data_IF_732330969707
#
_entry.id   IF_732330969707
#
_cell.length_a   1.000
_cell.length_b   1.000
_cell.length_c   1.000
_cell.angle_alpha   90.00
_cell.angle_beta   90.00
_cell.angle_gamma   90.00
#
_symmetry.space_group_name_H-M   'P 1'
#
loop_
_entity.id
_entity.type
_entity.pdbx_description
1 polymer ?
#
# COMPACT_ATOMS: atom_id res chain seq x y z
N UNK A 1 16.96 2.87 -5.44
CA UNK A 1 15.98 2.09 -4.80
C UNK A 1 16.07 0.52 -5.27
N UNK A 2 15.80 -0.46 -4.58
CA UNK A 2 15.37 -1.90 -4.83
C UNK A 2 14.08 -2.58 -4.23
N UNK A 3 13.75 -3.05 -5.18
CA UNK A 3 12.25 -3.76 -5.43
C UNK A 3 12.92 -4.84 -6.25
N UNK A 4 12.48 -6.59 -5.11
CA UNK A 4 13.07 -7.42 -5.70
C UNK A 4 12.04 -8.38 -6.30
N UNK A 5 10.38 -8.62 -5.10
CA UNK A 5 9.75 -8.89 -5.20
C UNK A 5 8.28 -8.84 -6.57
N UNK A 6 8.39 -7.47 -7.22
CA UNK A 6 7.39 -6.87 -7.81
C UNK A 6 8.37 -5.80 -8.74
N UNK A 7 7.26 -5.15 -9.68
CA UNK A 7 8.05 -4.58 -10.22
C UNK A 7 7.48 -2.68 -9.98
N UNK A 8 7.76 -1.50 -10.47
CA UNK A 8 7.47 -0.13 -10.18
C UNK A 8 6.50 -0.34 -10.93
N UNK A 9 6.16 -0.67 -12.63
CA UNK A 9 6.35 -0.82 -13.71
C UNK A 9 4.34 -1.87 -14.17
N UNK A 10 4.59 -2.55 -12.84
CA UNK A 10 3.43 -3.28 -13.27
C UNK A 10 1.96 -2.40 -12.28
N UNK A 11 1.26 -2.94 -12.80
CA UNK A 11 -0.43 -2.53 -12.52
C UNK A 11 -0.61 -3.02 -10.82
N UNK A 12 -0.75 -1.81 -10.02
CA UNK A 12 -1.27 -2.28 -8.86
C UNK A 12 -2.79 -2.79 -8.53
N UNK A 13 -2.57 -3.60 -7.82
CA UNK A 13 -3.49 -4.58 -7.59
C UNK A 13 -3.90 -6.57 -8.36
N UNK A 14 -2.57 -6.33 -9.43
CA UNK A 14 -2.71 -7.19 -10.25
C UNK A 14 -1.34 -7.99 -9.23
N UNK A 15 -1.43 -9.74 -8.95
CA UNK A 15 -0.34 -10.00 -8.29
C UNK A 15 -0.43 -9.75 -7.14
N UNK A 16 1.28 -9.47 -7.50
CA UNK A 16 2.04 -8.87 -5.96
C UNK A 16 1.92 -7.51 -5.65
N UNK A 17 1.72 -6.71 -6.94
CA UNK A 17 1.70 -5.19 -7.34
C UNK A 17 0.38 -4.72 -6.22
N UNK A 18 1.16 -3.45 -5.58
CA UNK A 18 0.07 -2.73 -4.68
C UNK A 18 0.51 -1.21 -3.93
N UNK A 19 0.27 -1.29 -2.91
CA UNK A 19 0.84 0.25 -2.13
C UNK A 19 2.17 0.15 -2.36
N UNK A 20 3.08 -0.60 -1.82
CA UNK A 20 4.36 -0.41 -2.20
C UNK A 20 4.67 0.23 -3.94
N UNK A 21 4.21 -0.61 -4.62
CA UNK A 21 4.98 -0.13 -6.32
C UNK A 21 4.02 1.34 -6.33
N UNK A 22 3.24 1.81 -6.00
CA UNK A 22 2.68 3.52 -5.85
C UNK A 22 3.78 4.10 -4.91
N UNK A 23 4.29 3.56 -3.60
CA UNK A 23 5.04 4.48 -2.90
C UNK A 23 6.35 4.49 -3.62
N UNK A 24 6.84 3.27 -4.26
CA UNK A 24 8.16 3.68 -4.70
C UNK A 24 8.34 4.33 -5.85
N UNK A 25 7.19 4.15 -6.86
CA UNK A 25 7.22 5.13 -8.04
C UNK A 25 6.64 6.66 -8.06
N UNK A 26 6.17 6.91 -7.32
CA UNK A 26 5.58 7.97 -6.67
C UNK A 26 6.64 8.93 -5.71
N UNK A 27 7.17 8.65 -4.61
CA UNK A 27 8.58 9.03 -4.09
C UNK A 27 9.90 9.03 -5.36
N UNK A 28 10.28 8.32 -6.31
CA UNK A 28 10.74 8.67 -7.16
C UNK A 28 10.57 9.16 -7.91
N UNK A 29 9.76 9.71 -8.29
CA UNK A 29 9.26 10.68 -9.47
C UNK A 29 9.38 12.32 -8.67
N UNK A 30 8.86 12.18 -7.22
CA UNK A 30 9.23 13.26 -6.75
C UNK A 30 10.40 13.92 -5.62
N UNK A 31 11.27 12.64 -5.55
CA UNK A 31 12.40 12.77 -5.50
C UNK A 31 13.54 13.57 -6.78
N UNK A 32 13.24 12.82 -7.77
CA UNK A 32 13.53 13.02 -9.31
C UNK A 32 13.20 14.95 -9.71
N UNK A 33 12.25 15.06 -9.08
CA UNK A 33 11.94 16.38 -9.85
C UNK A 33 12.16 17.58 -8.77
N UNK A 34 12.85 17.26 -7.44
CA UNK A 34 13.81 17.86 -6.73
C UNK A 34 15.46 17.87 -6.66
N UNK A 35 15.31 17.38 -7.94
CA UNK A 35 16.66 17.38 -8.41
C UNK A 35 17.86 16.12 -7.98
N UNK A 36 17.16 15.10 -7.40
CA UNK A 36 18.02 13.56 -7.19
C UNK A 36 17.76 12.54 -8.17
N UNK A 37 18.88 11.91 -8.97
CA UNK A 37 19.11 11.16 -10.12
C UNK A 37 18.45 9.69 -8.85
N UNK A 38 17.27 9.12 -9.01
CA UNK A 38 16.87 8.20 -8.68
C UNK A 38 16.93 6.94 -9.66
N UNK A 39 17.61 5.59 -9.78
CA UNK A 39 17.54 4.30 -10.28
C UNK A 39 16.43 3.50 -9.50
N UNK A 40 15.91 2.74 -9.96
CA UNK A 40 15.01 1.77 -9.25
C UNK A 40 15.60 0.27 -10.10
N UNK A 41 16.17 -0.28 -8.84
CA UNK A 41 16.48 -1.75 -9.10
C UNK A 41 15.52 -2.53 -9.19
N UNK A 42 15.21 -3.42 -10.42
CA UNK A 42 14.18 -4.65 -10.03
C UNK A 42 14.68 -5.97 -10.49
N UNK A 43 14.14 -6.88 -10.04
CA UNK A 43 14.19 -8.30 -10.79
C UNK A 43 14.14 -8.64 -12.25
N UNK A 44 14.34 -9.12 -12.85
CA UNK A 44 14.49 -9.28 -14.37
C UNK A 44 13.19 -10.74 -14.14
N UNK A 45 12.16 -10.75 -14.08
CA UNK A 45 11.24 -11.80 -14.22
C UNK A 45 10.97 -12.48 -15.40
N UNK A 46 10.85 -12.06 -16.40
CA UNK A 46 11.03 -12.58 -18.01
C UNK A 46 11.92 -11.92 -18.66
N UNK A 47 12.56 -13.15 -20.24
CA UNK A 47 13.08 -12.61 -20.84
C UNK A 47 13.50 -11.36 -21.73
N UNK A 48 12.13 -10.94 -22.03
CA UNK A 48 11.69 -10.12 -22.94
C UNK A 48 11.45 -8.85 -22.34
N UNK A 49 12.25 -8.63 -20.94
CA UNK A 49 11.50 -7.47 -20.08
C UNK A 49 12.85 -6.64 -21.05
N UNK A 50 13.01 -5.40 -21.24
CA UNK A 50 14.14 -4.65 -21.67
C UNK A 50 14.81 -3.85 -20.58
N UNK A 51 16.21 -4.05 -20.59
CA UNK A 51 17.20 -3.90 -19.74
C UNK A 51 17.39 -2.48 -18.65
N UNK A 52 16.25 -1.54 -19.27
CA UNK A 52 16.34 -0.18 -18.41
C UNK A 52 15.20 0.49 -19.25
N UNK A 53 14.33 0.89 -18.61
CA UNK A 53 13.17 2.06 -18.80
C UNK A 53 12.63 3.30 -18.34
N UNK A 54 13.02 4.39 -18.99
CA UNK A 54 12.33 5.33 -17.83
C UNK A 54 10.77 5.35 -17.20
N UNK A 55 10.48 5.64 -16.48
CA UNK A 55 9.56 5.82 -15.54
C UNK A 55 8.92 7.18 -15.66
N UNK A 56 9.84 8.02 -15.67
CA UNK A 56 9.51 9.48 -15.53
C UNK A 56 10.92 10.20 -15.92
N UNK A 57 10.91 11.84 -16.09
CA UNK A 57 12.21 12.64 -16.05
C UNK A 57 12.91 12.14 -14.81
N UNK A 58 14.40 11.61 -15.24
CA UNK A 58 14.88 10.99 -13.78
C UNK A 58 15.12 10.41 -12.91
N UNK A 59 14.03 9.39 -13.61
CA UNK A 59 13.78 8.12 -12.83
C UNK A 59 13.75 6.60 -13.84
N UNK A 60 14.81 5.91 -13.59
CA UNK A 60 15.56 4.71 -14.84
C UNK A 60 14.85 3.15 -13.71
N UNK A 61 14.08 2.87 -14.29
CA UNK A 61 14.02 1.32 -13.51
C UNK A 61 15.12 0.27 -14.76
N UNK A 62 15.96 -0.29 -13.76
CA UNK A 62 16.77 -1.80 -13.92
C UNK A 62 16.73 -2.58 -14.10
N UNK A 63 16.09 -3.73 -14.76
CA UNK A 63 15.79 -4.69 -14.83
C UNK A 63 17.25 -6.05 -14.12
N UNK A 64 17.26 -6.05 -13.28
CA UNK A 64 18.72 -6.96 -13.00
C UNK A 64 18.53 -8.81 -13.29
N UNK A 65 19.36 -9.39 -13.06
CA UNK A 65 19.74 -10.64 -13.48
C UNK A 65 20.17 -11.23 -14.54
N UNK A 66 19.57 -12.70 -14.40
CA UNK A 66 19.81 -13.36 -15.68
C UNK A 66 19.20 -12.71 -16.77
N UNK A 67 19.98 -12.70 -18.28
CA UNK A 67 18.71 -12.60 -19.25
C UNK A 67 17.50 -13.55 -19.81
N UNK A 68 17.57 -14.57 -19.65
CA UNK A 68 16.51 -15.41 -19.90
C UNK A 68 15.58 -15.33 -18.74
N UNK A 69 15.54 -14.25 -18.05
CA UNK A 69 14.47 -13.93 -16.81
C UNK A 69 14.74 -14.84 -15.47
N UNK A 70 14.43 -14.49 -14.67
CA UNK A 70 14.15 -15.86 -13.05
C UNK A 70 12.86 -15.49 -13.13
N UNK A 71 12.05 -16.07 -13.25
CA UNK A 71 10.46 -16.55 -12.94
C UNK A 71 10.11 -17.12 -11.50
N UNK A 72 10.67 -16.26 -10.15
CA UNK A 72 10.28 -16.88 -9.04
C UNK A 72 9.04 -16.24 -8.27
N UNK A 73 8.29 -17.09 -7.89
CA UNK A 73 7.35 -16.65 -6.81
C UNK A 73 7.88 -16.18 -6.06
N UNK A 74 7.10 -15.48 -4.47
CA UNK A 74 7.65 -14.61 -3.73
C UNK A 74 7.98 -15.71 -2.74
N UNK A 75 7.70 -16.71 -2.45
CA UNK A 75 7.58 -17.64 -1.62
C UNK A 75 9.29 -18.85 -1.85
N UNK A 76 9.80 -18.49 -3.22
CA UNK A 76 11.43 -18.99 -3.74
C UNK A 76 11.91 -18.27 -3.67
N UNK A 77 11.66 -16.51 -4.05
CA UNK A 77 12.71 -16.02 -3.68
C UNK A 77 13.98 -16.16 -2.89
N UNK A 78 13.43 -16.51 -1.09
CA UNK A 78 15.01 -16.45 -0.03
C UNK A 78 15.63 -17.70 -0.54
N UNK A 79 15.80 -18.77 -1.35
CA UNK A 79 16.41 -19.94 -1.63
C UNK A 79 17.82 -18.91 -2.79
N UNK A 80 17.29 -17.68 -3.28
CA UNK A 80 18.11 -17.53 -4.05
C UNK A 80 18.70 -16.13 -4.00
N UNK A 81 18.55 -15.46 -2.96
CA UNK A 81 19.05 -14.33 -1.95
C UNK A 81 20.90 -14.49 -2.51
N UNK A 82 21.42 -15.10 -2.15
CA UNK A 82 22.92 -15.13 -2.68
C UNK A 82 23.07 -14.78 -4.23
N UNK A 83 22.46 -15.51 -5.44
CA UNK A 83 22.29 -15.26 -6.43
C UNK A 83 21.95 -13.76 -6.54
N UNK A 84 20.75 -13.37 -6.44
CA UNK A 84 20.22 -12.22 -6.58
C UNK A 84 21.38 -11.03 -6.05
N UNK A 85 21.73 -10.73 -4.91
CA UNK A 85 23.16 -10.38 -4.05
C UNK A 85 24.42 -9.59 -5.28
N UNK A 86 24.63 -11.00 -5.49
CA UNK A 86 25.36 -10.97 -6.56
C UNK A 86 24.95 -10.14 -8.12
N UNK A 87 23.59 -10.58 -8.53
CA UNK A 87 23.15 -9.82 -10.04
C UNK A 87 23.34 -8.19 -9.71
N UNK A 88 22.53 -8.06 -8.34
CA UNK A 88 22.23 -7.01 -7.87
C UNK A 88 23.83 -5.89 -7.69
N UNK A 89 24.77 -6.20 -6.83
CA UNK A 89 25.72 -6.02 -6.87
C UNK A 89 26.62 -5.74 -8.34
N UNK A 90 26.36 -6.36 -9.27
CA UNK A 90 27.13 -6.51 -10.43
C UNK A 90 26.18 -5.29 -11.62
N UNK A 91 24.92 -5.31 -10.91
CA UNK A 91 24.07 -3.85 -11.76
C UNK A 91 24.79 -2.64 -11.08
N UNK A 92 24.62 -2.52 -10.11
CA UNK A 92 25.61 -1.05 -9.63
C UNK A 92 26.68 -1.07 -9.83
N UNK A 93 27.85 -2.14 -10.47
CA UNK A 93 29.31 -1.84 -10.78
C UNK A 93 29.49 -0.91 -11.97
N UNK A 94 28.17 -0.28 -12.59
CA UNK A 94 28.66 0.43 -13.56
C UNK A 94 29.23 2.08 -13.31
N UNK A 95 29.62 3.02 -14.31
CA UNK A 95 30.48 4.61 -14.20
C UNK A 95 29.38 5.19 -13.17
N UNK A 96 28.30 5.05 -13.06
CA UNK A 96 27.38 5.70 -12.29
C UNK A 96 27.58 5.15 -10.56
N UNK A 97 27.77 5.90 -9.74
CA UNK A 97 28.13 5.97 -8.00
C UNK A 97 26.55 6.36 -7.70
N UNK A 98 26.21 5.66 -6.46
CA UNK A 98 25.21 5.53 -6.04
C UNK A 98 25.81 5.99 -4.21
N UNK A 99 24.94 7.29 -3.43
CA UNK A 99 25.63 7.77 -2.25
C UNK A 99 24.37 6.87 -1.39
N UNK A 100 23.30 6.53 -1.28
CA UNK A 100 22.21 5.42 -0.49
C UNK A 100 22.25 4.54 -1.52
N UNK A 101 21.45 3.06 -0.81
CA UNK A 101 20.93 1.93 -0.91
C UNK A 101 19.30 2.10 -0.47
N UNK A 102 18.39 2.32 -0.90
CA UNK A 102 17.24 2.39 -0.17
C UNK A 102 16.24 0.90 -0.86
N UNK A 103 16.24 -0.17 -0.04
CA UNK A 103 15.63 -1.33 0.03
C UNK A 103 14.25 -1.03 0.64
N UNK A 104 13.40 -1.62 -0.51
CA UNK A 104 11.50 -1.74 0.07
C UNK A 104 11.12 -3.01 -0.07
N UNK A 105 10.35 -3.80 1.67
CA UNK A 105 10.36 -5.06 1.77
C UNK A 105 11.40 -5.86 2.41
N UNK A 106 11.21 -6.63 2.77
CA UNK A 106 12.12 -7.89 3.24
C UNK A 106 12.98 -8.36 2.46
N UNK A 107 12.15 -8.92 1.40
CA UNK A 107 13.17 -9.67 0.63
C UNK A 107 14.11 -8.93 0.16
N UNK A 108 13.92 -7.29 -0.60
CA UNK A 108 14.75 -6.49 -1.01
C UNK A 108 15.62 -6.38 -0.21
N UNK A 109 15.47 -5.72 1.37
CA UNK A 109 16.68 -6.09 2.23
C UNK A 109 17.23 -6.60 2.33
N UNK A 110 17.28 -8.16 2.49
CA UNK A 110 17.87 -9.38 2.61
C UNK A 110 19.12 -9.27 1.34
N UNK A 111 18.71 -9.32 -0.11
CA UNK A 111 19.07 -8.89 -0.97
C UNK A 111 20.27 -7.56 -1.07
N UNK A 112 19.57 -6.60 -0.16
CA UNK A 112 20.44 -5.27 -0.76
C UNK A 112 21.49 -5.17 0.81
N UNK A 113 21.42 -5.96 1.60
CA UNK A 113 22.40 -6.38 3.02
C UNK A 113 23.81 -6.42 2.43
N UNK A 114 23.99 -7.39 2.06
CA UNK A 114 25.20 -7.74 1.93
C UNK A 114 26.12 -6.66 0.74
N UNK A 115 25.18 -6.57 -0.19
CA UNK A 115 25.82 -5.14 -1.14
C UNK A 115 26.28 -4.29 -0.70
N UNK A 116 25.54 -3.21 0.23
CA UNK A 116 25.57 -2.35 0.91
C UNK A 116 26.88 -2.10 1.50
N UNK A 117 27.25 -3.56 2.39
CA UNK A 117 27.99 -3.72 3.57
C UNK A 117 29.38 -3.74 2.41
N UNK A 118 29.38 -4.33 1.22
CA UNK A 118 30.88 -4.38 0.86
C UNK A 118 31.31 -3.47 -0.05
N UNK A 119 30.21 -2.79 -0.37
CA UNK A 119 30.72 -1.54 -1.29
C UNK A 119 30.59 -0.57 -0.79
N UNK A 120 30.44 -0.66 0.74
CA UNK A 120 30.17 0.77 1.72
C UNK A 120 29.26 1.98 1.42
N UNK A 121 28.22 1.74 0.98
CA UNK A 121 26.91 2.19 0.57
C UNK A 121 26.53 2.09 1.94
N UNK A 122 25.91 3.12 2.42
CA UNK A 122 24.18 3.26 3.45
C UNK A 122 23.29 2.83 3.63
N UNK A 123 22.55 1.68 3.87
CA UNK A 123 21.49 1.39 3.71
C UNK A 123 20.06 1.80 4.38
N UNK A 124 19.44 2.20 4.07
CA UNK A 124 17.99 2.76 4.05
C UNK A 124 16.97 1.98 4.05
N UNK A 125 15.76 1.69 4.91
CA UNK A 125 15.21 0.46 4.73
C UNK A 125 13.88 0.73 4.85
N UNK A 126 12.54 0.76 3.87
CA UNK A 126 10.87 0.68 4.70
C UNK A 126 10.88 -0.71 4.34
N UNK A 127 10.09 -1.32 5.51
CA UNK A 127 9.51 -2.48 5.36
C UNK A 127 8.10 -2.85 5.01
N UNK A 128 7.00 -1.49 5.15
CA UNK A 128 5.96 -1.45 3.98
C UNK A 128 5.03 -2.54 4.65
N UNK A 129 5.10 -3.54 5.01
CA UNK A 129 4.54 -4.86 5.95
C UNK A 129 5.27 -5.05 7.05
N UNK A 130 4.85 -6.13 8.41
CA UNK A 130 5.62 -6.36 9.39
C UNK A 130 4.85 -7.76 9.25
N UNK A 131 6.01 -8.82 9.71
CA UNK A 131 5.58 -10.64 9.96
C UNK A 131 4.74 -10.38 11.22
N UNK A 132 5.41 -9.90 12.24
CA UNK A 132 5.01 -9.84 13.38
C UNK A 132 4.09 -9.09 14.04
N UNK A 133 4.02 -8.01 13.01
CA UNK A 133 2.38 -7.03 13.36
C UNK A 133 1.08 -7.87 12.08
N UNK A 134 1.08 -8.68 10.95
CA UNK A 134 0.42 -9.49 10.45
C UNK A 134 0.09 -10.52 11.27
N UNK A 135 0.98 -11.49 12.06
CA UNK A 135 1.22 -12.57 13.09
C UNK A 135 0.06 -12.23 14.50
N UNK A 136 0.13 -10.42 14.57
CA UNK A 136 -1.06 -10.37 15.59
C UNK A 136 -2.16 -10.23 15.00
N UNK A 137 -2.56 -9.81 13.97
CA UNK A 137 -4.06 -9.58 13.67
C UNK A 137 -4.02 -10.30 12.63
N UNK A 138 -4.12 -11.97 12.30
CA UNK A 138 -4.35 -12.78 11.26
C UNK A 138 -6.16 -12.49 11.11
N UNK A 139 -6.51 -12.27 10.38
CA UNK A 139 -7.99 -12.67 9.39
C UNK A 139 -8.40 -13.99 9.59
N UNK A 140 -9.34 -14.67 9.80
CA UNK A 140 -9.87 -15.90 10.07
C UNK A 140 -9.50 -16.74 8.72
N UNK A 141 -8.82 -18.05 8.66
CA UNK A 141 -8.48 -18.97 8.15
C UNK A 141 -6.59 -18.33 7.62
N UNK A 142 -6.30 -17.49 8.22
CA UNK A 142 -4.96 -16.88 7.65
C UNK A 142 -4.04 -17.92 7.98
N UNK A 143 -2.98 -18.12 7.91
CA UNK A 143 -1.46 -18.47 7.95
C UNK A 143 -0.42 -17.49 8.69
N UNK A 144 0.34 -18.04 9.80
CA UNK A 144 1.30 -17.12 10.00
C UNK A 144 2.67 -16.99 8.82
N UNK A 145 2.74 -15.70 9.30
CA UNK A 145 3.88 -14.96 7.95
C UNK A 145 5.22 -16.33 8.61
N UNK A 146 5.93 -16.47 7.71
CA UNK A 146 7.20 -17.82 7.97
C UNK A 146 8.01 -17.70 8.89
N UNK A 147 8.72 -18.09 9.77
CA UNK A 147 9.75 -17.68 10.35
C UNK A 147 11.15 -16.85 10.24
N UNK A 148 10.92 -17.52 8.39
CA UNK A 148 12.55 -16.89 7.71
C UNK A 148 12.06 -15.20 7.76
N UNK A 149 10.76 -14.65 7.46
CA UNK A 149 10.95 -13.65 6.97
C UNK A 149 10.78 -12.85 8.43
N UNK A 150 10.61 -13.26 9.48
CA UNK A 150 10.52 -12.53 10.82
C UNK A 150 11.96 -12.41 11.21
N UNK A 151 13.06 -13.37 10.71
CA UNK A 151 14.12 -13.48 11.44
C UNK A 151 14.89 -12.32 9.90
N UNK A 152 14.48 -12.68 8.82
CA UNK A 152 14.47 -11.06 7.76
C UNK A 152 14.63 -9.86 8.34
N UNK A 153 13.45 -9.94 8.71
CA UNK A 153 13.10 -8.27 9.19
C UNK A 153 13.97 -7.81 10.54
N UNK A 154 14.13 -8.93 11.09
CA UNK A 154 14.71 -8.59 12.59
C UNK A 154 16.29 -8.27 11.78
N UNK A 155 16.83 -8.73 11.15
CA UNK A 155 17.97 -9.22 10.38
C UNK A 155 18.50 -7.54 9.99
N UNK A 156 17.20 -7.04 9.29
CA UNK A 156 17.32 -5.99 8.74
C UNK A 156 17.39 -4.50 9.68
N UNK A 157 16.61 -4.78 10.23
CA UNK A 157 16.54 -3.88 11.78
C UNK A 157 17.75 -3.56 12.21
N UNK A 158 18.31 -4.47 12.86
CA UNK A 158 19.47 -4.52 13.11
C UNK A 158 20.42 -4.20 12.14
N UNK A 159 20.61 -3.82 11.39
CA UNK A 159 21.79 -3.05 10.44
C UNK A 159 21.59 -2.19 9.37
N UNK A 160 20.30 -1.85 8.84
CA UNK A 160 19.77 -0.49 8.72
C UNK A 160 20.46 0.51 9.07
N UNK A 161 20.71 1.43 7.98
CA UNK A 161 21.19 2.87 9.00
C UNK A 161 20.36 3.59 9.47
N UNK A 162 19.21 3.51 8.56
CA UNK A 162 17.72 4.26 8.82
C UNK A 162 16.64 3.16 8.48
N UNK A 163 15.75 3.09 9.51
CA UNK A 163 14.59 2.49 8.69
C UNK A 163 13.02 3.88 8.42
N UNK A 164 12.74 3.44 7.75
CA UNK A 164 11.48 4.08 6.99
C UNK A 164 10.08 3.58 8.24
N UNK A 165 9.22 4.44 8.40
CA UNK A 165 8.14 3.56 9.06
C UNK A 165 6.91 4.81 8.46
N UNK A 166 5.98 4.27 8.24
CA UNK A 166 4.47 4.99 8.05
C UNK A 166 4.03 5.69 8.51
N UNK A 167 4.17 5.31 10.05
CA UNK A 167 3.33 5.90 11.26
C UNK A 167 4.52 5.86 12.27
N UNK A 168 3.64 6.77 13.31
CA UNK A 168 4.06 6.40 14.71
C UNK A 168 3.98 5.13 15.43
N UNK A 169 3.05 4.45 15.06
CA UNK A 169 2.48 3.27 15.55
C UNK A 169 3.31 2.10 14.76
N UNK A 170 3.79 2.04 13.85
CA UNK A 170 4.91 1.41 13.40
C UNK A 170 5.93 1.93 13.53
N UNK A 171 6.54 2.45 13.66
CA UNK A 171 7.62 3.15 14.70
C UNK A 171 8.07 2.34 15.97
N UNK A 172 6.87 2.58 16.24
CA UNK A 172 6.62 2.29 18.02
C UNK A 172 7.16 0.28 17.76
N UNK A 173 6.56 -0.42 16.60
CA UNK A 173 6.22 -2.01 16.42
C UNK A 173 7.89 -2.57 15.99
N UNK A 174 8.88 -1.24 15.45
CA UNK A 174 10.06 -1.50 14.75
C UNK A 174 10.71 -1.60 16.03
N UNK A 175 10.42 -0.71 16.87
CA UNK A 175 11.48 -0.71 18.61
C UNK A 175 11.11 -2.02 18.96
N UNK A 176 9.58 -1.95 19.45
CA UNK A 176 9.39 -3.42 20.29
C UNK A 176 8.85 -4.74 20.03
N UNK A 177 9.22 -5.16 18.67
CA UNK A 177 9.30 -5.92 17.80
C UNK A 177 10.40 -6.19 17.30
N UNK A 178 10.87 -5.53 17.07
CA UNK A 178 12.17 -5.99 16.25
C UNK A 178 13.19 -5.59 16.90
N UNK A 179 13.19 -4.91 17.87
CA UNK A 179 14.37 -4.67 18.45
C UNK A 179 15.32 -3.53 17.93
N UNK A 180 14.40 -2.19 17.21
CA UNK A 180 15.30 -1.65 16.30
C UNK A 180 15.72 -0.25 17.78
N UNK A 181 16.86 -0.22 17.25
CA UNK A 181 17.39 1.49 17.67
C UNK A 181 16.44 2.21 17.44
N UNK A 182 15.82 3.23 18.49
CA UNK A 182 14.91 4.34 18.25
C UNK A 182 15.60 5.43 17.53
N UNK A 183 16.75 5.66 17.23
CA UNK A 183 17.56 6.70 16.93
C UNK A 183 17.68 6.16 15.32
N UNK A 184 17.69 5.18 14.99
CA UNK A 184 17.52 4.81 13.31
C UNK A 184 16.22 4.65 12.86
N UNK A 185 15.33 4.82 13.73
CA UNK A 185 13.94 4.68 13.16
C UNK A 185 13.17 6.11 13.10
N UNK A 186 12.78 6.15 12.10
CA UNK A 186 12.55 7.44 10.89
C UNK A 186 10.91 7.69 10.63
N UNK A 187 10.06 8.31 11.04
CA UNK A 187 7.99 8.51 10.42
C UNK A 187 8.60 9.26 9.39
N UNK A 188 8.14 8.34 8.06
CA UNK A 188 8.04 8.84 6.89
C UNK A 188 6.73 8.78 6.38
N UNK A 189 5.36 9.88 6.20
CA UNK A 189 3.72 9.70 6.58
C UNK A 189 4.01 8.90 4.63
N UNK A 190 3.59 8.60 3.99
CA UNK A 190 2.93 7.62 2.38
C UNK A 190 1.96 9.33 2.37
N UNK A 191 2.00 9.36 0.49
CA UNK A 191 1.25 11.04 0.11
C UNK A 191 0.13 9.92 -0.84
N UNK A 192 -0.61 10.57 -1.46
CA UNK A 192 -1.57 10.56 -2.32
C UNK A 192 -1.33 11.98 -3.18
N UNK A 193 -1.41 11.48 -4.64
CA UNK A 193 -1.62 12.14 -6.01
C UNK A 193 -2.99 13.21 -6.13
N UNK A 194 -2.82 14.36 -5.30
CA UNK A 194 -3.69 15.47 -5.42
C UNK A 194 -3.68 15.84 -6.68
N UNK A 195 -3.09 15.36 -7.85
CA UNK A 195 -2.90 15.99 -8.94
C UNK A 195 -4.40 15.05 -9.42
N UNK A 196 -4.46 13.78 -9.82
CA UNK A 196 -5.41 12.86 -9.81
C UNK A 196 -6.59 12.50 -9.43
N UNK A 197 -5.92 12.45 -7.91
CA UNK A 197 -7.30 12.33 -7.04
C UNK A 197 -7.70 13.78 -6.69
N UNK A 198 -8.69 14.06 -6.97
CA UNK A 198 -9.63 15.50 -6.48
C UNK A 198 -10.94 15.26 -6.62
N UNK A 199 -11.72 15.95 -5.89
CA UNK A 199 -13.39 16.40 -5.99
C UNK A 199 -13.67 16.87 -7.93
N UNK A 200 -12.88 17.09 -8.73
CA UNK A 200 -13.20 17.29 -10.25
C UNK A 200 -14.49 16.44 -10.56
N UNK A 201 -15.38 16.81 -11.43
CA UNK A 201 -16.34 16.31 -11.96
C UNK A 201 -17.46 15.77 -11.50
N UNK A 202 -17.45 15.76 -9.70
CA UNK A 202 -18.13 15.20 -9.06
C UNK A 202 -19.02 14.25 -8.67
N UNK A 203 -19.52 13.23 -7.86
CA UNK A 203 -20.42 12.74 -7.79
C UNK A 203 -21.23 12.10 -9.12
N UNK A 204 -22.23 13.19 -9.55
CA UNK A 204 -22.83 13.18 -10.46
C UNK A 204 -22.62 12.55 -11.94
N UNK A 205 -21.29 13.34 -12.30
CA UNK A 205 -20.84 12.84 -13.39
C UNK A 205 -19.81 11.49 -13.28
N UNK A 206 -19.56 11.18 -12.10
CA UNK A 206 -19.02 9.59 -12.38
C UNK A 206 -20.00 8.62 -12.36
N UNK A 207 -21.13 9.12 -11.06
CA UNK A 207 -22.13 8.18 -11.74
C UNK A 207 -22.65 7.83 -13.16
N UNK A 208 -22.62 9.14 -14.33
CA UNK A 208 -23.07 8.61 -15.48
C UNK A 208 -22.21 8.27 -16.52
N UNK A 209 -20.79 8.47 -16.03
CA UNK A 209 -19.87 7.73 -16.64
C UNK A 209 -19.45 5.94 -16.60
N UNK A 210 -19.90 5.78 -15.20
CA UNK A 210 -20.19 4.33 -14.96
C UNK A 210 -21.45 3.36 -14.35
N UNK A 211 -22.70 4.44 -15.54
CA UNK A 211 -23.80 3.75 -15.63
C UNK A 211 -24.39 3.21 -14.27
N UNK A 212 -24.01 4.26 -13.40
CA UNK A 212 -24.47 3.78 -11.74
C UNK A 212 -26.00 5.28 -11.71
N UNK A 213 -27.09 4.68 -11.23
CA UNK A 213 -28.24 5.35 -11.10
C UNK A 213 -28.12 6.48 -10.13
N UNK A 214 -28.56 7.80 -10.27
CA UNK A 214 -28.09 9.14 -9.43
C UNK A 214 -28.45 9.19 -8.44
N UNK A 215 -29.34 8.18 -7.88
CA UNK A 215 -30.20 8.25 -6.36
C UNK A 215 -30.04 6.91 -5.51
N UNK A 216 -28.74 6.12 -6.31
CA UNK A 216 -28.13 4.36 -5.93
C UNK A 216 -27.43 5.02 -4.43
N UNK A 217 -27.56 4.10 -3.18
CA UNK A 217 -26.23 4.28 -2.33
C UNK A 217 -24.97 3.44 -2.48
N UNK A 218 -24.25 4.18 -2.62
CA UNK A 218 -22.77 3.52 -3.43
C UNK A 218 -22.43 2.61 -2.20
N UNK A 219 -21.83 2.19 -1.84
CA UNK A 219 -20.59 1.67 -1.02
C UNK A 219 -19.40 0.80 -2.29
N UNK A 220 -18.14 1.06 -1.72
CA UNK A 220 -16.79 0.80 -3.20
C UNK A 220 -15.73 0.03 -1.56
N UNK A 221 -15.41 -0.97 -2.17
CA UNK A 221 -14.31 -1.68 -1.82
C UNK A 221 -13.27 -1.68 -3.12
N UNK A 222 -11.98 -0.96 -2.60
CA UNK A 222 -10.57 -0.77 -3.54
C UNK A 222 -9.95 -1.91 -3.04
N UNK A 223 -9.21 -3.05 -3.74
CA UNK A 223 -7.92 -3.73 -3.27
C UNK A 223 -7.97 -4.65 -3.81
N UNK A 224 -6.40 -5.50 -3.80
CA UNK A 224 -7.00 -6.72 -3.61
C UNK A 224 -8.13 -7.99 -2.92
N UNK A 225 -8.38 -8.94 -3.65
CA UNK A 225 -9.07 -9.85 -2.56
C UNK A 225 -8.31 -10.87 -2.26
N UNK A 226 -7.96 -10.60 -1.08
CA UNK A 226 -7.32 -11.13 0.15
C UNK A 226 -8.16 -11.10 1.33
N UNK A 227 -7.85 -12.18 2.45
CA UNK A 227 -8.57 -12.37 3.44
C UNK A 227 -8.19 -11.15 4.58
N UNK A 228 -6.91 -10.63 4.88
CA UNK A 228 -7.00 -9.50 5.53
C UNK A 228 -6.73 -8.54 4.97
N UNK A 229 -7.55 -7.94 3.25
CA UNK A 229 -8.36 -7.14 3.61
C UNK A 229 -9.87 -6.49 4.00
N UNK A 230 -10.03 -8.01 3.95
CA UNK A 230 -11.52 -7.99 4.53
C UNK A 230 -12.54 -8.29 3.59
N UNK A 231 -12.60 -8.17 2.69
CA UNK A 231 -14.03 -8.03 1.54
C UNK A 231 -14.65 -8.87 2.05
N UNK A 232 -14.74 -9.80 2.42
CA UNK A 232 -15.91 -10.78 3.43
C UNK A 232 -16.35 -10.05 4.20
N UNK A 233 -15.61 -9.37 5.55
CA UNK A 233 -16.40 -8.88 6.49
C UNK A 233 -17.29 -7.45 5.57
N UNK A 234 -17.15 -7.20 5.02
CA UNK A 234 -18.04 -5.82 4.04
C UNK A 234 -19.02 -6.68 3.28
N UNK A 235 -18.91 -7.77 2.75
CA UNK A 235 -20.19 -8.04 2.18
C UNK A 235 -21.22 -9.39 3.61
N UNK A 236 -20.36 -9.86 4.67
CA UNK A 236 -21.42 -10.16 5.60
C UNK A 236 -21.77 -8.79 6.00
N UNK A 237 -21.26 -7.93 6.34
CA UNK A 237 -22.33 -6.21 6.57
C UNK A 237 -23.22 -6.14 6.20
N UNK A 238 -23.07 -6.17 5.05
CA UNK A 238 -23.96 -5.75 3.26
C UNK A 238 -25.23 -6.89 4.01
N UNK A 239 -25.18 -8.10 3.80
CA UNK A 239 -26.14 -8.94 4.06
C UNK A 239 -26.75 -8.81 5.34
N UNK A 240 -26.33 -8.28 6.73
CA UNK A 240 -26.70 -8.25 8.17
C UNK A 240 -27.42 -6.70 7.28
N UNK A 241 -26.66 -5.65 7.12
CA UNK A 241 -27.81 -4.30 6.51
C UNK A 241 -29.31 -4.19 5.60
N UNK A 242 -29.12 -5.25 4.82
CA UNK A 242 -30.03 -5.52 4.13
C UNK A 242 -31.55 -6.18 4.78
N UNK A 243 -30.73 -7.00 6.07
CA UNK A 243 -31.69 -7.80 6.70
C UNK A 243 -32.56 -7.42 7.71
N UNK A 244 -31.47 -5.74 8.34
CA UNK A 244 -32.18 -5.45 9.21
C UNK A 244 -33.03 -3.68 8.53
N UNK A 245 -32.61 -3.42 7.79
CA UNK A 245 -33.14 -2.38 6.89
C UNK A 245 -33.42 -2.44 5.29
N UNK A 246 -34.13 -3.31 5.15
CA UNK A 246 -34.84 -3.92 3.84
C UNK A 246 -35.37 -2.50 2.85
N UNK A 247 -35.54 -1.15 3.28
CA UNK A 247 -35.65 -0.23 2.22
C UNK A 247 -34.55 -0.01 1.83
N UNK A 248 -33.54 -0.07 2.12
CA UNK A 248 -32.20 0.23 1.69
C UNK A 248 -32.01 -0.39 0.55
N UNK A 249 -32.39 -1.62 0.33
CA UNK A 249 -31.87 -2.89 -0.84
C UNK A 249 -32.08 -2.16 -2.30
N UNK A 250 -33.25 -1.97 -2.48
CA UNK A 250 -33.63 -1.09 -3.52
C UNK A 250 -32.82 -0.39 -4.33
N UNK A 251 -32.08 0.64 -3.28
CA UNK A 251 -30.69 1.89 -3.72
C UNK A 251 -29.28 0.97 -3.54
N UNK A 252 -29.33 0.35 -2.89
CA UNK A 252 -28.08 -0.36 -2.29
C UNK A 252 -27.20 -1.21 -3.41
N UNK A 253 -25.75 -0.47 -3.50
CA UNK A 253 -25.06 -0.86 -4.59
C UNK A 253 -23.55 -1.14 -4.07
N UNK A 254 -23.13 -2.06 -3.92
CA UNK A 254 -21.79 -2.35 -3.34
C UNK A 254 -20.73 -2.95 -4.27
N UNK A 255 -19.70 -2.15 -4.48
CA UNK A 255 -18.44 -2.64 -5.96
C UNK A 255 -17.60 -3.40 -5.01
N UNK A 256 -17.15 -4.28 -5.19
CA UNK A 256 -15.86 -4.43 -4.52
C UNK A 256 -14.86 -4.76 -5.98
N UNK A 257 -13.88 -4.00 -6.15
CA UNK A 257 -13.07 -4.06 -7.14
C UNK A 257 -11.50 -4.09 -6.66
N UNK A 258 -11.32 -5.24 -7.85
CA UNK A 258 -9.76 -5.84 -7.36
C UNK A 258 -9.79 -7.06 -7.83
N UNK A 259 -8.50 -7.67 -8.01
CA UNK A 259 -7.98 -8.83 -8.56
C UNK A 259 -7.75 -10.01 -7.44
N UNK A 260 -7.43 -10.93 -7.82
CA UNK A 260 -7.17 -12.35 -7.07
C UNK A 260 -5.50 -11.79 -6.41
N UNK A 261 -4.80 -12.58 -5.60
CA UNK A 261 -3.21 -11.97 -5.39
C UNK A 261 -2.29 -13.24 -5.53
N UNK A 262 -1.56 -13.29 -6.39
CA UNK A 262 -0.96 -13.89 -6.89
C UNK A 262 -1.70 -15.00 -8.12
N UNK A 263 -1.14 -16.16 -8.15
CA UNK A 263 -2.02 -17.31 -8.94
C UNK A 263 -3.08 -17.53 -8.40
N UNK A 264 -3.43 -17.30 -7.49
CA UNK A 264 -5.01 -17.93 -6.94
C UNK A 264 -6.02 -17.51 -7.13
N UNK A 265 -7.21 -17.72 -8.24
CA UNK A 265 -7.99 -16.55 -8.59
C UNK A 265 -9.15 -17.28 -7.30
N UNK A 266 -9.17 -18.26 -6.45
CA UNK A 266 -9.88 -19.36 -5.36
C UNK A 266 -10.78 -18.30 -4.83
N UNK A 267 -10.29 -17.31 -4.43
CA UNK A 267 -10.74 -16.22 -3.21
C UNK A 267 -11.58 -15.25 -4.13
N UNK A 268 -11.95 -14.78 -5.29
CA UNK A 268 -12.79 -14.13 -5.70
C UNK A 268 -13.77 -15.22 -5.90
N UNK A 269 -13.76 -16.15 -6.19
CA UNK A 269 -14.77 -17.11 -6.54
C UNK A 269 -15.68 -17.42 -5.55
N UNK A 270 -14.65 -17.54 -4.09
CA UNK A 270 -15.42 -17.95 -3.16
C UNK A 270 -15.99 -16.81 -2.19
N UNK A 271 -15.89 -15.87 -2.72
CA UNK A 271 -16.62 -14.69 -1.97
C UNK A 271 -17.82 -14.51 -3.40
N UNK A 272 -17.75 -14.61 -4.24
CA UNK A 272 -19.11 -14.58 -5.53
C UNK A 272 -20.30 -15.48 -5.10
N UNK A 273 -19.51 -16.36 -4.16
CA UNK A 273 -20.28 -18.05 -3.27
C UNK A 273 -20.88 -17.47 -2.17
N UNK A 274 -20.21 -16.46 -1.32
CA UNK A 274 -20.57 -16.36 0.03
C UNK A 274 -21.85 -15.28 -0.72
N UNK A 275 -21.92 -14.51 -1.45
CA UNK A 275 -22.45 -13.34 -1.88
C UNK A 275 -23.92 -14.33 -2.34
N UNK A 276 -23.62 -15.04 -3.14
CA UNK A 276 -25.18 -15.71 -3.52
C UNK A 276 -25.24 -16.55 -2.57
N UNK A 277 -24.86 -16.99 -1.30
CA UNK A 277 -25.17 -17.77 -0.60
C UNK A 277 -25.98 -17.06 0.12
N UNK A 278 -25.61 -16.06 0.57
CA UNK A 278 -26.21 -14.63 1.13
C UNK A 278 -27.25 -14.06 0.89
N UNK A 279 -27.64 -14.36 -0.42
CA UNK A 279 -28.93 -14.05 -1.12
C UNK A 279 -28.71 -12.42 -1.22
N UNK A 280 -27.61 -11.83 -1.83
CA UNK A 280 -27.18 -10.28 -1.92
C UNK A 280 -26.75 -9.87 -3.29
N UNK A 281 -26.80 -10.69 -4.37
CA UNK A 281 -26.14 -10.96 -5.70
C UNK A 281 -26.76 -9.73 -6.20
N UNK A 282 -28.06 -9.30 -6.34
CA UNK A 282 -28.85 -7.90 -6.82
C UNK A 282 -28.11 -7.08 -5.77
N UNK A 283 -27.09 -6.65 -4.81
CA UNK A 283 -26.64 -5.52 -4.40
C UNK A 283 -25.02 -5.62 -4.61
N UNK A 284 -24.11 -6.49 -4.51
CA UNK A 284 -22.83 -7.06 -4.56
C UNK A 284 -22.64 -7.13 -5.92
N UNK A 285 -21.91 -6.25 -6.87
CA UNK A 285 -21.19 -6.85 -7.97
C UNK A 285 -19.77 -6.79 -7.72
N UNK A 286 -18.68 -7.46 -8.21
CA UNK A 286 -17.21 -7.40 -8.38
C UNK A 286 -16.80 -7.02 -10.29
N UNK A 287 -16.31 -6.40 -9.79
CA UNK A 287 -15.19 -5.71 -11.08
C UNK A 287 -13.75 -5.87 -10.65
N UNK A 288 -12.97 -6.29 -11.85
CA UNK A 288 -11.73 -6.63 -12.08
C UNK A 288 -10.80 -4.90 -11.45
N UNK A 289 -9.66 -5.64 -11.28
CA UNK A 289 -8.61 -4.49 -11.08
C UNK A 289 -8.56 -3.31 -12.00
N UNK A 290 -8.92 -2.18 -11.96
CA UNK A 290 -9.17 -0.93 -12.94
C UNK A 290 -7.68 -0.31 -13.21
N UNK A 291 -7.78 0.57 -13.96
CA UNK A 291 -6.47 1.19 -14.12
C UNK A 291 -6.41 2.51 -12.87
N UNK A 292 -5.03 2.80 -12.68
CA UNK A 292 -5.11 3.78 -11.91
C UNK A 292 -5.51 5.40 -11.81
N UNK A 293 -5.42 5.22 -13.38
CA UNK A 293 -6.47 6.50 -13.78
C UNK A 293 -7.88 6.59 -13.58
N UNK A 294 -8.61 5.82 -13.71
CA UNK A 294 -10.09 5.39 -13.54
C UNK A 294 -10.33 5.15 -11.86
N UNK A 295 -9.67 4.94 -11.19
CA UNK A 295 -10.02 4.76 -9.84
C UNK A 295 -10.75 6.03 -9.09
N UNK A 296 -10.42 7.35 -9.62
CA UNK A 296 -11.18 8.51 -9.19
C UNK A 296 -12.39 8.56 -9.38
N UNK A 297 -12.86 7.96 -10.79
CA UNK A 297 -14.60 8.01 -11.41
C UNK A 297 -15.36 6.93 -9.89
N UNK A 298 -14.57 5.65 -9.99
CA UNK A 298 -15.21 5.11 -8.83
C UNK A 298 -15.27 5.30 -7.42
N UNK A 299 -14.42 6.49 -6.81
CA UNK A 299 -14.46 6.86 -5.34
C UNK A 299 -15.32 8.26 -5.50
N UNK A 300 -15.61 9.47 -6.41
CA UNK A 300 -16.38 10.46 -6.69
C UNK A 300 -17.81 9.19 -7.11
N UNK A 301 -17.83 8.41 -7.43
CA UNK A 301 -19.36 7.55 -7.88
C UNK A 301 -19.49 6.78 -5.76
N UNK A 302 -18.96 6.78 -5.22
CA UNK A 302 -19.35 6.25 -4.11
C UNK A 302 -19.76 7.20 -3.32
N UNK A 303 -20.69 6.57 -2.28
CA UNK A 303 -21.35 7.47 -1.19
C UNK A 303 -20.07 7.41 0.22
N UNK A 304 -19.63 6.13 0.10
CA UNK A 304 -18.51 5.68 1.16
C UNK A 304 -17.36 4.51 0.57
N UNK A 305 -16.35 4.59 0.99
CA UNK A 305 -15.47 3.61 0.63
C UNK A 305 -14.91 2.93 1.99
N UNK A 306 -15.10 1.59 1.99
CA UNK A 306 -14.80 0.90 2.92
C UNK A 306 -13.72 0.58 2.57
N UNK A 307 -12.82 0.56 4.01
CA UNK A 307 -11.41 -0.20 3.62
C UNK A 307 -11.41 -1.61 5.29
N UNK A 308 -12.04 -2.05 5.11
CA UNK A 308 -12.87 -3.00 6.18
C UNK A 308 -11.15 -4.17 6.48
N UNK A 309 -9.90 -3.66 6.61
CA UNK A 309 -8.61 -4.53 6.50
C UNK A 309 -8.43 -5.11 7.88
N UNK A 310 -7.87 -5.94 8.48
CA UNK A 310 -6.91 -6.46 9.12
C UNK A 310 -5.73 -5.96 9.67
N UNK A 311 -5.00 -5.66 8.58
CA UNK A 311 -3.92 -5.15 9.14
C UNK A 311 -3.45 -4.04 7.74
N UNK A 312 -3.14 -3.07 7.96
CA UNK A 312 -2.53 -1.85 7.17
C UNK A 312 -1.67 -1.47 7.37
N UNK A 313 -0.43 -1.10 6.47
CA UNK A 313 0.64 -0.57 7.07
C UNK A 313 0.06 0.89 6.95
N UNK A 314 -0.76 1.57 6.10
CA UNK A 314 -0.92 2.90 6.04
C UNK A 314 -2.74 3.00 5.21
N UNK A 315 -2.61 2.88 4.31
CA UNK A 315 -3.96 3.41 3.90
C UNK A 315 -4.01 3.86 3.08
N UNK A 316 -3.33 4.29 2.06
CA UNK A 316 -3.46 4.54 0.24
C UNK A 316 -4.63 4.67 0.03
N UNK A 317 -5.79 3.79 -0.13
CA UNK A 317 -6.85 3.27 -0.36
C UNK A 317 -8.12 4.66 0.31
N UNK A 318 -7.92 5.01 1.42
CA UNK A 318 -8.37 5.66 2.38
C UNK A 318 -8.01 7.33 2.35
N UNK A 319 -6.98 7.57 1.83
CA UNK A 319 -6.33 8.52 1.06
C UNK A 319 -6.69 9.46 0.32
N UNK A 320 -6.54 8.29 -1.32
CA UNK A 320 -7.31 8.60 -2.53
C UNK A 320 -9.00 9.10 -2.58
N UNK A 321 -9.39 8.13 -1.44
CA UNK A 321 -10.92 8.24 -1.32
C UNK A 321 -11.29 9.47 -0.98
N UNK A 322 -10.47 9.74 0.37
CA UNK A 322 -10.55 10.98 0.64
C UNK A 322 -10.57 12.40 0.00
N UNK A 323 -9.30 12.19 -0.60
CA UNK A 323 -8.70 13.44 -1.54
C UNK A 323 -9.64 13.56 -2.85
N UNK A 324 -10.79 12.51 -3.03
CA UNK A 324 -12.17 12.90 -3.89
C UNK A 324 -13.15 12.87 -3.18
N UNK A 325 -12.88 13.40 -2.04
CA UNK A 325 -14.36 14.03 -1.85
C UNK A 325 -15.24 12.71 -0.65
N UNK A 326 -15.07 11.56 -0.73
CA UNK A 326 -15.68 10.46 -0.63
C UNK A 326 -15.15 10.43 1.01
N UNK A 327 -16.07 10.32 1.69
CA UNK A 327 -15.90 9.81 3.60
C UNK A 327 -15.28 8.10 3.32
N UNK A 328 -14.65 7.76 4.49
CA UNK A 328 -14.13 6.51 4.30
C UNK A 328 -14.70 5.61 5.58
N UNK A 329 -15.27 4.69 5.56
CA UNK A 329 -15.68 3.73 6.64
C UNK A 329 -14.20 2.84 6.76
N UNK A 330 -13.50 2.68 7.50
CA UNK A 330 -12.58 1.92 7.93
C UNK A 330 -12.16 1.21 9.54
N UNK A 331 -11.52 0.01 9.06
CA UNK A 331 -11.63 -0.87 10.54
C UNK A 331 -10.18 0.00 11.35
N UNK A 332 -10.41 0.18 12.67
CA UNK A 332 -9.14 0.86 13.65
C UNK A 332 -8.17 0.34 13.80
N UNK A 333 -7.20 -0.03 12.59
CA UNK A 333 -5.87 -1.01 13.06
C UNK A 333 -5.08 -0.30 11.87
N UNK A 334 -3.75 -0.61 12.57
CA UNK A 334 -2.83 -0.31 12.08
C UNK A 334 -2.73 1.55 11.84
N UNK A 335 -2.01 1.39 10.35
CA UNK A 335 -1.96 3.17 9.62
C UNK A 335 -3.37 3.66 9.72
N UNK A 336 -4.58 3.07 9.26
CA UNK A 336 -5.72 3.80 9.02
C UNK A 336 -6.36 4.65 10.23
N UNK A 337 -6.04 4.07 11.40
CA UNK A 337 -5.62 5.41 12.31
C UNK A 337 -5.36 6.77 12.20
N UNK A 338 -3.96 6.55 10.92
CA UNK A 338 -3.78 8.02 11.12
C UNK A 338 -4.34 8.30 9.30
N UNK A 339 -4.23 7.36 9.07
CA UNK A 339 -4.96 7.88 7.23
C UNK A 339 -6.83 8.20 7.76
N UNK A 340 -6.93 8.25 8.44
CA UNK A 340 -8.72 8.49 9.02
C UNK A 340 -8.92 9.09 10.07
N UNK A 341 -9.05 10.72 9.61
CA UNK A 341 -9.71 11.52 10.94
C UNK A 341 -11.19 11.06 11.08
N UNK A 342 -11.08 10.10 12.60
CA UNK A 342 -12.28 9.21 13.00
C UNK A 342 -13.27 10.93 13.38
N UNK A 343 -14.46 10.64 12.52
CA UNK A 343 -15.75 11.20 12.99
C UNK A 343 -15.52 12.78 12.32
N UNK A 344 -14.31 12.99 11.44
CA UNK A 344 -14.42 14.29 11.00
C UNK A 344 -14.14 13.70 9.01
N UNK A 345 -12.93 13.02 8.44
CA UNK A 345 -12.87 12.66 6.90
C UNK A 345 -13.58 11.36 6.85
N UNK A 346 -13.54 10.49 7.98
CA UNK A 346 -14.65 9.26 7.75
C UNK A 346 -15.12 8.45 9.22
N UNK A 347 -15.17 7.11 9.21
CA UNK A 347 -15.82 6.88 10.79
C UNK A 347 -14.59 5.83 10.64
N UNK A 348 -14.30 5.08 11.75
CA UNK A 348 -13.23 4.10 12.59
C UNK A 348 -14.30 3.38 12.95
N UNK A 349 -14.32 1.69 12.87
CA UNK A 349 -14.78 0.55 13.28
C UNK A 349 -13.78 0.17 14.16
N UNK A 350 -14.56 -0.20 15.66
CA UNK A 350 -13.68 -1.13 16.07
C UNK A 350 -13.83 -2.63 16.00
N UNK A 351 -12.82 -3.56 15.29
CA UNK A 351 -12.86 -4.95 15.05
C UNK A 351 -13.91 -5.27 13.98
N UNK A 352 -14.04 -6.69 14.03
CA UNK A 352 -14.52 -7.03 12.57
C UNK A 352 -15.75 -7.72 12.32
N UNK A 353 -16.06 -7.29 13.24
CA UNK A 353 -18.26 -7.69 13.80
C UNK A 353 -18.88 -7.00 12.65
N UNK A 354 -19.24 -8.14 12.01
CA UNK A 354 -19.99 -7.83 10.61
C UNK A 354 -21.50 -6.91 11.08
N UNK A 355 -22.08 -6.94 12.49
CA UNK A 355 -23.01 -6.21 12.56
C UNK A 355 -22.95 -5.11 13.21
N UNK A 356 -21.56 -4.85 13.77
CA UNK A 356 -21.08 -3.18 14.16
C UNK A 356 -20.72 -2.72 13.05
N UNK A 357 -20.41 -3.16 11.68
CA UNK A 357 -20.05 -2.56 10.25
C UNK A 357 -21.54 -2.24 9.99
N UNK A 358 -22.42 -2.78 9.91
CA UNK A 358 -23.74 -2.91 9.09
C UNK A 358 -24.44 -1.43 9.99
N UNK A 359 -24.11 -1.35 11.41
CA UNK A 359 -24.75 -0.35 11.86
C UNK A 359 -24.28 0.88 11.53
N UNK A 360 -22.92 0.95 11.25
CA UNK A 360 -22.29 2.29 11.28
C UNK A 360 -23.04 2.44 9.55
N UNK A 361 -22.88 1.57 8.36
CA UNK A 361 -22.69 1.50 7.00
C UNK A 361 -24.61 2.19 7.14
N UNK A 362 -25.66 1.10 7.99
CA UNK A 362 -26.69 2.01 7.20
C UNK A 362 -27.17 3.03 8.15
N UNK A 363 -26.42 3.81 9.58
CA UNK A 363 -26.78 5.25 9.74
C UNK A 363 -26.45 6.46 8.60
N UNK A 364 -24.98 6.06 8.55
CA UNK A 364 -24.60 6.77 7.57
C UNK A 364 -25.30 7.09 6.21
N UNK A 365 -25.52 5.49 5.23
CA UNK A 365 -26.37 6.00 4.27
C UNK A 365 -27.87 6.65 4.29
N UNK A 366 -28.36 6.70 5.41
CA UNK A 366 -29.34 7.53 6.18
C UNK A 366 -29.35 8.72 6.65
N UNK A 367 -28.06 9.34 6.82
CA UNK A 367 -27.78 10.76 7.03
C UNK A 367 -27.03 11.11 6.22
N UNK A 368 -27.53 11.66 5.00
CA UNK A 368 -26.56 12.74 4.01
C UNK A 368 -26.00 14.15 4.38
N UNK A 369 -26.25 14.62 5.20
CA UNK A 369 -26.03 15.31 5.98
C UNK A 369 -24.52 14.85 6.63
N UNK A 370 -24.42 14.30 7.42
CA UNK A 370 -23.43 13.75 7.78
C UNK A 370 -22.67 13.20 7.19
N UNK A 371 -22.88 12.53 5.68
CA UNK A 371 -21.77 12.31 4.34
C UNK A 371 -21.21 13.86 4.03
N UNK A 372 -22.14 14.66 3.77
CA UNK A 372 -21.25 15.95 3.58
C UNK A 372 -20.44 16.63 4.77
N UNK A 373 -20.92 16.56 5.47
CA UNK A 373 -19.87 17.00 6.44
C UNK A 373 -18.48 16.11 6.39
N UNK A 374 -18.36 14.86 6.61
CA UNK A 374 -17.10 13.87 6.67
C UNK A 374 -16.75 14.17 5.12
N UNK A 375 -17.42 14.63 4.23
CA UNK A 375 -17.03 14.57 2.53
C UNK A 375 -15.90 15.95 2.48
N UNK A 376 -16.21 16.96 3.26
CA UNK A 376 -15.55 17.97 3.57
C UNK A 376 -14.34 17.92 4.25
N UNK A 377 -14.48 17.21 5.69
CA UNK A 377 -13.26 17.04 6.37
C UNK A 377 -12.58 15.71 5.55
N UNK A 378 -12.66 15.13 4.49
CA UNK A 378 -11.82 13.81 3.93
C UNK A 378 -10.95 15.19 2.97
N UNK A 379 -11.53 15.87 2.12
CA UNK A 379 -10.75 16.49 1.18
C UNK A 379 -9.72 17.13 2.14
N UNK A 380 -10.20 18.45 2.85
CA UNK A 380 -9.19 18.66 3.68
C UNK A 380 -8.04 18.03 4.50
N UNK A 381 -8.52 16.89 5.32
CA UNK A 381 -7.85 15.65 5.97
C UNK A 381 -6.50 14.91 4.61
N UNK A 382 -7.02 14.66 3.80
CA UNK A 382 -6.18 14.33 2.66
C UNK A 382 -5.41 15.34 2.04
N UNK A 383 -5.30 16.71 1.93
CA UNK A 383 -4.71 17.93 2.08
C UNK A 383 -3.68 17.48 2.19
N UNK A 384 -3.43 16.96 3.62
CA UNK A 384 -1.87 17.35 4.29
C UNK A 384 -0.99 15.92 4.13
N UNK A 385 -1.58 14.95 2.91
CA UNK A 385 -0.85 13.61 2.60
C UNK A 385 -0.47 14.14 1.12
N UNK A 386 0.94 14.89 0.88
CA UNK A 386 1.52 14.57 -0.66
C UNK A 386 2.52 14.27 0.07
N UNK A 387 2.60 13.30 -2.02
CA UNK A 387 4.09 13.05 -2.20
C UNK A 387 5.24 13.69 -2.16
N UNK A 388 4.92 15.36 -2.29
CA UNK A 388 6.31 15.88 -1.90
C UNK A 388 6.70 15.67 -0.20
N UNK A 389 5.76 15.88 0.16
CA UNK A 389 6.23 15.69 1.97
C UNK A 389 6.93 14.14 2.29
N UNK A 390 6.58 13.44 1.37
CA UNK A 390 7.49 12.16 1.54
C UNK A 390 8.48 12.12 1.03
N UNK A 391 8.66 12.50 -0.33
CA UNK A 391 9.78 12.57 -0.82
C UNK A 391 11.09 13.77 -0.07
N UNK A 392 10.68 14.97 0.47
CA UNK A 392 11.16 15.46 1.57
C UNK A 392 11.77 14.64 2.93
N UNK A 393 10.75 14.42 3.45
CA UNK A 393 11.44 13.33 4.26
C UNK A 393 12.47 12.69 4.12
N UNK A 394 12.45 11.54 3.34
CA UNK A 394 12.87 10.71 2.81
C UNK A 394 14.68 10.99 2.79
N UNK A 395 14.40 12.46 2.25
CA UNK A 395 15.18 12.34 1.44
C UNK A 395 16.44 13.63 2.86
N UNK A 396 15.82 14.07 3.79
CA UNK A 396 16.01 14.33 4.39
C UNK A 396 17.22 13.21 5.65
N UNK A 397 16.23 11.95 5.83
CA UNK A 397 17.03 11.31 5.99
C UNK A 397 17.91 10.69 5.45
N UNK A 398 18.12 10.76 4.03
CA UNK A 398 19.30 10.30 3.38
C UNK A 398 20.62 11.56 3.88
N UNK A 399 20.61 12.54 4.08
CA UNK A 399 21.49 13.67 4.23
C UNK A 399 21.81 13.05 5.51
N UNK A 400 20.89 12.51 6.55
CA UNK A 400 21.48 12.81 8.06
C UNK A 400 22.45 10.98 8.50
N UNK A 401 21.88 10.30 7.16
CA UNK A 401 22.67 8.92 7.00
C UNK A 401 24.18 9.56 6.40
N UNK A 402 24.44 10.16 5.37
CA UNK A 402 25.33 10.11 4.79
C UNK A 402 26.04 11.21 5.77
N UNK A 403 25.82 12.25 6.19
CA UNK A 403 26.54 13.39 7.39
C UNK A 403 26.83 12.36 8.70
N UNK A 404 26.37 11.87 9.26
CA UNK A 404 26.83 10.48 10.20
C UNK A 404 28.25 9.68 9.49
N UNK A 405 28.10 8.93 8.49
CA UNK A 405 28.94 8.54 8.07
C UNK A 405 30.34 9.27 7.37
N UNK A 406 30.07 10.36 6.76
CA UNK A 406 31.47 11.36 7.22
C UNK A 406 32.10 11.83 8.22
N UNK A 407 31.27 12.22 9.54
CA UNK A 407 31.59 12.25 10.60
C UNK A 407 32.50 11.35 11.45
N UNK A 408 31.79 9.89 11.27
CA UNK A 408 32.76 8.49 11.70
C UNK A 408 33.98 8.52 10.32
N UNK A 409 34.24 8.75 9.50
CA UNK A 409 35.10 8.74 8.67
C UNK A 409 36.40 9.41 8.90
N UNK A 410 35.77 11.38 9.34
CA UNK A 410 36.97 12.36 10.19
C UNK A 410 37.49 11.31 11.17
N UNK A 411 36.46 11.12 12.41
CA UNK A 411 37.59 10.86 13.54
C UNK A 411 37.99 9.28 13.11
N UNK A 412 37.90 8.96 12.68
CA UNK A 412 38.47 7.34 12.32
C UNK A 412 40.07 7.49 11.08
N UNK A 413 39.98 8.50 10.64
CA UNK A 413 40.88 8.86 9.94
C UNK A 413 42.11 9.29 10.75
N UNK A 414 42.12 9.53 11.85
CA UNK A 414 43.66 10.00 12.47
C UNK A 414 44.35 8.90 13.19
#
# INVERSE_FOLDING_TARGET
MLMVHTCPLEQPGIGDAGGMNIYVAESAKRMASMGVEVDIFTRRDHADLPEVVELSPGVMVHHFGPQKGMHLTKEEIPAHFKELSEDFKRALSGERKYDVIHSHYWLSGKVAMPVAKELGIPLVHTMHTMARVKNLNLAEGETPEPMIRVQGETQIAAIAHALTANTDAEAASLVSLYEACPDTVHVVTPGVDLYNFKVNGGKVEARKELSIAPDALVLTFVGRIQPHKGPELLIRATAEMVSHTPHLRAKLKVFIIGGASGANTSEVERMKELVSWLGISDVVSFSPPVAREELPQWYRAADLVCVPSYSESFGLVALEAQACGTPVVATAVGGLRTAVADGISGVLVDGHDPRAWSSVLARLLQEPQRRVLLSMGAVEHASHFGWDATARGTLDIYDQVLSQIRDKRSISGQ
#
